data_IF_561994195630
#
_entry.id   IF_561994195630
#
_cell.length_a   1.000
_cell.length_b   1.000
_cell.length_c   1.000
_cell.angle_alpha   90.00
_cell.angle_beta   90.00
_cell.angle_gamma   90.00
#
_symmetry.space_group_name_H-M   'P 1'
#
loop_
_entity.id
_entity.type
_entity.pdbx_description
1 polymer ?
#
# COMPACT_ATOMS: atom_id res chain seq x y z
N UNK A 1 -23.24 10.17 2.93
CA UNK A 1 -22.37 10.26 2.23
C UNK A 1 -20.80 11.08 3.40
N UNK A 2 -21.66 12.14 4.26
CA UNK A 2 -20.40 12.17 5.15
C UNK A 2 -20.07 10.94 5.96
N UNK A 3 -20.93 10.12 6.93
CA UNK A 3 -20.36 9.11 7.65
C UNK A 3 -19.03 8.22 6.78
N UNK A 4 -19.40 7.93 5.54
CA UNK A 4 -18.60 6.58 4.57
C UNK A 4 -16.99 7.60 4.90
N UNK A 5 -17.17 8.93 4.34
CA UNK A 5 -15.70 9.61 4.45
C UNK A 5 -15.31 9.69 5.65
N UNK A 6 -15.98 9.97 7.10
CA UNK A 6 -15.49 9.95 8.38
C UNK A 6 -15.06 8.46 8.99
N UNK A 7 -15.42 7.64 8.88
CA UNK A 7 -14.66 6.19 8.59
C UNK A 7 -14.04 5.67 8.26
N UNK A 8 -13.38 6.08 6.94
CA UNK A 8 -12.35 6.09 6.25
C UNK A 8 -11.00 7.13 6.31
N UNK A 9 -11.61 8.20 7.05
CA UNK A 9 -10.52 9.26 8.04
C UNK A 9 -10.06 8.77 9.47
N UNK A 10 -10.90 8.02 9.89
CA UNK A 10 -10.75 7.28 11.21
C UNK A 10 -9.58 5.94 10.83
N UNK A 11 -10.10 5.14 9.71
CA UNK A 11 -9.11 3.82 9.35
C UNK A 11 -8.05 4.30 8.89
N UNK A 12 -7.72 5.70 8.30
CA UNK A 12 -6.28 5.99 7.70
C UNK A 12 -5.48 6.34 8.54
N UNK A 13 -6.22 7.21 9.70
CA UNK A 13 -6.15 7.34 11.51
C UNK A 13 -5.52 6.55 11.86
N UNK A 14 -5.82 5.29 12.04
CA UNK A 14 -5.65 4.18 12.76
C UNK A 14 -4.47 3.16 12.35
N UNK A 15 -4.66 3.75 11.22
CA UNK A 15 -2.93 2.84 10.17
C UNK A 15 -2.27 3.77 10.35
N UNK A 16 -2.06 4.35 9.81
CA UNK A 16 -0.49 5.47 10.22
C UNK A 16 -0.19 5.28 11.77
N UNK A 17 -1.29 5.22 12.47
CA UNK A 17 -0.64 4.88 14.09
C UNK A 17 -0.35 3.81 13.96
N UNK A 18 -0.81 2.09 13.85
CA UNK A 18 -0.17 1.28 13.75
C UNK A 18 1.61 0.77 13.97
N UNK A 19 2.62 1.20 12.66
CA UNK A 19 3.71 1.57 12.26
C UNK A 19 4.05 2.16 13.77
N UNK A 20 3.89 2.98 14.43
CA UNK A 20 4.62 3.73 15.27
C UNK A 20 4.60 2.76 16.71
N UNK A 21 3.22 1.91 16.90
CA UNK A 21 3.33 0.94 17.77
C UNK A 21 4.03 -0.22 18.06
N UNK A 22 4.83 -0.36 17.05
CA UNK A 22 5.99 -2.00 17.02
C UNK A 22 6.88 -1.04 16.99
N UNK A 23 7.66 -0.27 17.41
CA UNK A 23 8.98 0.43 18.29
C UNK A 23 8.83 0.57 19.52
N UNK A 24 7.81 -0.14 20.64
CA UNK A 24 7.57 -0.08 22.02
C UNK A 24 7.72 -1.54 22.69
N UNK A 25 7.92 -2.34 21.72
CA UNK A 25 8.13 -4.08 22.86
C UNK A 25 9.85 -3.68 23.02
N UNK A 26 10.29 -3.29 24.26
CA UNK A 26 11.44 -3.62 24.87
C UNK A 26 11.87 -5.25 24.78
N UNK A 27 13.08 -5.93 25.25
CA UNK A 27 14.22 -5.87 25.52
C UNK A 27 15.42 -5.67 24.97
N UNK A 28 16.20 -5.02 26.16
CA UNK A 28 17.75 -5.28 25.62
C UNK A 28 18.81 -4.41 24.50
N UNK A 29 19.77 -3.66 25.58
CA UNK A 29 20.75 -3.11 25.26
C UNK A 29 21.50 -2.72 23.61
N UNK A 30 20.87 -1.62 22.64
CA UNK A 30 21.92 -0.60 22.89
C UNK A 30 21.12 0.45 22.41
N UNK A 31 21.41 1.66 22.52
CA UNK A 31 21.10 3.32 22.27
C UNK A 31 20.01 3.22 21.19
N UNK A 32 18.32 3.20 21.27
CA UNK A 32 17.42 3.05 20.98
C UNK A 32 17.78 3.81 19.84
N UNK A 33 18.23 3.85 18.42
CA UNK A 33 17.91 4.41 17.39
C UNK A 33 16.32 4.13 17.04
N UNK A 34 15.52 5.80 16.93
CA UNK A 34 14.30 5.32 17.26
C UNK A 34 14.06 5.24 15.68
N UNK A 35 14.72 5.64 14.87
CA UNK A 35 14.68 4.86 13.44
C UNK A 35 15.16 3.01 13.44
N UNK A 36 15.64 2.56 13.93
CA UNK A 36 16.14 1.16 13.96
C UNK A 36 16.90 0.74 13.16
N UNK A 37 18.08 2.21 12.37
CA UNK A 37 18.10 1.53 10.77
C UNK A 37 19.94 0.64 11.37
N UNK A 38 20.01 -0.65 10.41
CA UNK A 38 21.06 -1.36 10.52
C UNK A 38 22.17 -0.12 10.32
N UNK A 39 23.37 -0.18 11.36
CA UNK A 39 24.76 0.58 11.16
C UNK A 39 25.24 0.49 9.49
N UNK A 40 25.32 -0.83 9.06
CA UNK A 40 25.99 -1.24 8.06
C UNK A 40 25.37 -0.59 6.91
N UNK A 41 24.00 -0.41 6.79
CA UNK A 41 23.21 -0.21 5.56
C UNK A 41 22.17 0.68 5.96
N UNK A 42 22.27 1.85 6.53
CA UNK A 42 21.26 2.68 7.26
C UNK A 42 20.66 3.23 5.80
N UNK A 43 20.94 3.69 4.65
CA UNK A 43 20.20 4.06 3.83
C UNK A 43 19.12 2.87 2.91
N UNK A 44 19.54 1.42 2.81
CA UNK A 44 19.35 0.59 2.15
C UNK A 44 17.73 0.64 3.42
N UNK A 45 17.81 0.16 4.46
CA UNK A 45 16.36 0.23 5.21
C UNK A 45 15.88 1.59 5.95
N UNK A 46 16.14 2.41 5.52
CA UNK A 46 15.15 3.88 5.82
C UNK A 46 14.12 3.66 4.27
N UNK A 47 15.21 3.17 3.08
CA UNK A 47 14.20 3.04 1.74
C UNK A 47 13.45 2.23 1.74
N UNK A 48 13.92 0.66 2.66
CA UNK A 48 13.26 -0.04 2.84
C UNK A 48 11.47 0.20 3.06
N UNK A 49 11.53 1.01 4.63
CA UNK A 49 10.73 1.44 5.14
C UNK A 49 10.06 2.55 4.28
N UNK A 50 10.22 3.18 3.48
CA UNK A 50 9.79 4.19 3.06
C UNK A 50 8.57 3.45 2.02
N UNK A 51 9.44 2.62 1.33
CA UNK A 51 8.65 1.89 0.24
C UNK A 51 7.74 1.22 1.09
N UNK A 52 7.48 0.21 1.87
CA UNK A 52 6.33 -0.31 3.00
C UNK A 52 5.38 0.62 3.31
N UNK A 53 5.76 1.87 3.47
CA UNK A 53 5.03 2.98 4.02
C UNK A 53 4.03 3.28 2.92
N UNK A 54 4.95 3.75 1.60
CA UNK A 54 3.99 3.93 0.38
C UNK A 54 3.12 2.99 0.00
N UNK A 55 3.36 1.75 -0.32
CA UNK A 55 2.98 0.58 -0.42
C UNK A 55 1.65 0.17 0.28
N UNK A 56 1.51 0.40 1.69
CA UNK A 56 0.53 0.54 2.24
C UNK A 56 -0.84 1.85 1.41
N UNK A 57 -0.35 2.65 1.76
CA UNK A 57 -1.27 3.97 1.43
C UNK A 57 -1.42 3.67 -0.49
N UNK A 58 -0.80 2.85 -1.15
CA UNK A 58 -1.07 2.40 -2.68
C UNK A 58 -2.40 1.45 -2.63
N UNK A 59 -1.78 0.51 -1.34
CA UNK A 59 -3.20 -0.45 -1.38
C UNK A 59 -4.57 -0.08 -0.93
N UNK A 60 -4.92 1.46 0.02
CA UNK A 60 -5.61 1.67 0.47
C UNK A 60 -6.38 2.57 -0.66
N UNK A 61 -5.78 3.27 -1.49
CA UNK A 61 -6.09 3.92 -2.73
C UNK A 61 -6.92 3.26 -3.64
N UNK A 62 -6.14 1.99 -3.88
CA UNK A 62 -6.54 0.85 -5.03
C UNK A 62 -7.98 0.12 -4.77
N UNK A 63 -8.02 0.38 -3.14
CA UNK A 63 -9.01 -0.46 -2.93
C UNK A 63 -10.57 0.45 -2.68
N UNK A 64 -10.34 1.63 -2.53
CA UNK A 64 -11.42 2.85 -2.43
C UNK A 64 -11.67 2.60 -4.43
N UNK A 65 -10.45 2.79 -4.92
CA UNK A 65 -11.46 2.94 -6.12
C UNK A 65 -12.37 1.83 -7.01
N UNK A 66 -11.75 0.56 -6.36
CA UNK A 66 -12.06 -0.67 -6.75
C UNK A 66 -13.73 -0.44 -6.09
N UNK A 67 -13.79 -0.03 -4.94
CA UNK A 67 -15.00 0.10 -4.18
C UNK A 67 -16.09 0.94 -5.37
N UNK A 68 -15.33 1.88 -4.89
CA UNK A 68 -15.80 2.94 -6.25
C UNK A 68 -16.60 2.99 -7.21
N UNK A 69 -15.35 2.28 -8.24
CA UNK A 69 -15.98 1.61 -9.64
C UNK A 69 -16.81 0.80 -9.42
N UNK A 70 -17.14 -0.50 -8.47
CA UNK A 70 -18.01 -1.63 -8.58
C UNK A 70 -19.06 -0.67 -8.46
N UNK A 71 -19.11 0.37 -7.12
CA UNK A 71 -20.69 1.10 -6.97
C UNK A 71 -21.13 1.54 -8.26
N UNK A 72 -20.29 2.19 -9.17
CA UNK A 72 -21.19 2.94 -10.35
C UNK A 72 -21.32 1.99 -11.00
N UNK A 73 -20.75 0.70 -11.10
CA UNK A 73 -21.27 -0.47 -12.31
C UNK A 73 -22.37 -0.54 -11.61
N UNK A 74 -22.89 -1.29 -10.79
CA UNK A 74 -23.59 -1.98 -9.88
C UNK A 74 -25.02 -1.11 -9.38
N UNK A 75 -24.98 0.58 -9.78
CA UNK A 75 -25.88 1.36 -9.72
C UNK A 75 -26.07 2.11 -11.06
N UNK A 76 -25.54 1.54 -11.95
CA UNK A 76 -25.72 1.86 -13.56
C UNK A 76 -27.04 1.79 -13.84
N UNK A 77 -27.72 0.68 -13.52
CA UNK A 77 -29.40 0.62 -14.17
C UNK A 77 -29.60 0.01 -15.73
N UNK A 78 -28.67 -0.29 -16.26
CA UNK A 78 -28.92 -0.48 -17.95
C UNK A 78 -28.22 0.80 -18.66
N UNK A 79 -27.53 1.60 -17.87
CA UNK A 79 -27.00 2.96 -18.92
C UNK A 79 -25.99 2.69 -19.29
N UNK A 80 -25.46 2.70 -20.41
CA UNK A 80 -24.33 2.19 -21.02
C UNK A 80 -23.11 3.12 -20.89
N UNK A 81 -23.27 4.76 -20.70
CA UNK A 81 -22.19 5.64 -20.14
C UNK A 81 -21.62 4.77 -18.46
N UNK A 82 -22.57 4.65 -17.90
CA UNK A 82 -22.00 4.45 -16.37
C UNK A 82 -21.71 2.90 -16.23
N UNK A 83 -22.23 2.09 -16.95
CA UNK A 83 -21.40 1.04 -17.28
C UNK A 83 -19.95 0.80 -17.51
N UNK A 84 -19.63 1.63 -18.95
CA UNK A 84 -18.58 2.14 -19.41
C UNK A 84 -17.59 2.39 -18.34
N UNK A 85 -18.06 3.54 -18.08
CA UNK A 85 -17.50 4.40 -16.65
C UNK A 85 -16.97 3.17 -15.69
N UNK A 86 -17.94 2.42 -14.79
CA UNK A 86 -17.44 2.08 -13.36
C UNK A 86 -16.50 0.80 -14.15
N UNK A 87 -16.57 0.21 -15.00
CA UNK A 87 -15.81 -0.72 -16.04
C UNK A 87 -14.12 -0.22 -15.78
N UNK A 88 -14.44 1.03 -16.82
CA UNK A 88 -13.18 1.86 -17.22
C UNK A 88 -12.37 1.64 -15.41
N UNK A 89 -12.96 2.60 -14.37
CA UNK A 89 -12.26 2.88 -13.01
C UNK A 89 -11.67 1.24 -12.68
N UNK A 90 -12.72 0.21 -12.67
CA UNK A 90 -11.49 -1.07 -12.13
C UNK A 90 -10.63 -1.03 -13.14
N UNK A 91 -10.83 -1.27 -14.82
CA UNK A 91 -9.94 -1.55 -15.08
C UNK A 91 -8.27 -0.63 -15.17
N UNK A 92 -8.64 0.23 -15.00
CA UNK A 92 -7.81 1.17 -14.02
C UNK A 92 -7.22 0.67 -12.81
N UNK A 93 -7.80 0.11 -11.90
CA UNK A 93 -7.63 0.18 -10.59
C UNK A 93 -6.52 -0.77 -10.43
N UNK A 94 -7.35 -2.15 -11.58
CA UNK A 94 -6.70 -3.52 -11.36
C UNK A 94 -4.86 -3.52 -12.12
N UNK A 95 -4.59 -2.40 -13.39
CA UNK A 95 -3.81 -1.93 -14.02
C UNK A 95 -2.61 -1.50 -12.98
N UNK A 96 -3.33 -0.83 -12.09
CA UNK A 96 -2.49 -0.18 -10.93
C UNK A 96 -2.22 -0.98 -10.50
N UNK A 97 -2.77 -1.95 -9.45
CA UNK A 97 -2.46 -3.25 -8.21
C UNK A 97 -1.68 -4.11 -9.16
N UNK A 98 -1.88 -4.48 -10.43
CA UNK A 98 -0.67 -5.52 -10.82
C UNK A 98 0.48 -5.10 -11.18
N UNK A 99 0.66 -3.28 -11.39
CA UNK A 99 2.39 -3.10 -11.57
C UNK A 99 2.90 -2.53 -10.47
N UNK A 100 2.33 -2.45 -9.58
CA UNK A 100 2.84 -1.98 -7.85
C UNK A 100 3.46 -3.49 -7.84
N UNK A 101 2.91 -4.55 -7.65
CA UNK A 101 2.43 -5.99 -6.79
C UNK A 101 3.70 -6.54 -8.28
N UNK A 102 3.82 -6.77 -9.39
CA UNK A 102 4.76 -6.83 -10.11
C UNK A 102 6.32 -6.28 -10.27
N UNK A 103 6.44 -4.65 -9.97
CA UNK A 103 7.13 -4.37 -9.38
C UNK A 103 8.22 -4.70 -8.33
N UNK A 104 7.44 -4.76 -7.28
CA UNK A 104 8.11 -5.80 -6.17
C UNK A 104 8.90 -6.62 -6.14
N UNK A 105 7.82 -7.66 -7.26
CA UNK A 105 8.42 -9.04 -7.84
C UNK A 105 9.65 -8.86 -8.47
N UNK A 106 9.68 -8.11 -9.26
CA UNK A 106 10.84 -8.06 -10.29
C UNK A 106 12.02 -8.06 -9.45
N UNK A 107 11.75 -6.84 -8.61
CA UNK A 107 12.93 -6.13 -7.53
C UNK A 107 13.77 -7.12 -6.78
N UNK A 108 13.16 -8.27 -6.08
CA UNK A 108 13.30 -9.57 -5.42
C UNK A 108 13.56 -10.65 -6.06
N UNK A 109 13.26 -10.70 -7.41
CA UNK A 109 13.77 -11.71 -7.95
C UNK A 109 14.81 -10.85 -8.85
N UNK A 110 15.36 -9.91 -9.05
CA UNK A 110 16.96 -9.42 -9.63
C UNK A 110 18.10 -9.73 -8.43
N UNK A 111 17.75 -9.59 -7.57
CA UNK A 111 18.27 -9.02 -6.21
C UNK A 111 18.41 -10.77 -5.87
N UNK A 112 17.36 -11.58 -5.65
CA UNK A 112 17.84 -13.22 -5.46
C UNK A 112 19.08 -14.12 -6.35
N UNK A 113 18.74 -13.27 -7.66
CA UNK A 113 19.24 -14.19 -8.64
C UNK A 113 20.76 -13.60 -8.62
N UNK A 114 21.10 -12.41 -8.01
CA UNK A 114 22.40 -11.91 -8.28
C UNK A 114 23.04 -12.56 -6.68
N UNK A 115 22.49 -12.80 -5.65
CA UNK A 115 22.57 -13.54 -4.05
C UNK A 115 22.90 -15.10 -4.48
N UNK A 116 21.82 -15.59 -5.39
CA UNK A 116 21.97 -16.64 -5.31
C UNK A 116 23.43 -17.66 -6.29
N UNK A 117 24.00 -16.37 -6.89
CA UNK A 117 24.95 -16.62 -8.14
C UNK A 117 25.99 -16.70 -7.34
N UNK A 118 26.35 -16.07 -6.39
CA UNK A 118 27.62 -16.06 -5.66
C UNK A 118 27.91 -16.93 -4.42
#
# INVERSE_FOLDING_TARGET
MKKTIFFFLILFIFFSFVPVIQIVSAEGTALNDPLSLDPNNPVNDLAGRIIKVVLSFVGIITLIMIIYGGLVWMTSGGAEEKIKKGKGILVWAILGLIVVLGSYVLVNFFITSITKVT
#
